data_IF_226569996454
#
_entry.id   IF_226569996454
#
_cell.length_a   1.000
_cell.length_b   1.000
_cell.length_c   1.000
_cell.angle_alpha   90.00
_cell.angle_beta   90.00
_cell.angle_gamma   90.00
#
_symmetry.space_group_name_H-M   'P 1'
#
loop_
_entity.id
_entity.type
_entity.pdbx_description
1 polymer ?
#
# COMPACT_ATOMS: atom_id res chain seq x y z
N UNK A 1 -1.68 85.81 9.37
CA UNK A 1 -3.10 84.72 8.82
C UNK A 1 -1.69 83.34 8.71
N UNK A 2 -1.69 82.71 9.04
CA UNK A 2 -0.44 81.99 8.67
C UNK A 2 -0.50 80.16 7.62
N UNK A 3 -0.04 80.12 6.66
CA UNK A 3 -0.26 78.78 5.89
C UNK A 3 0.74 77.90 6.76
N UNK A 4 0.87 77.03 7.22
CA UNK A 4 1.34 75.87 6.93
C UNK A 4 1.90 74.90 6.02
N UNK A 5 2.51 74.96 5.81
CA UNK A 5 2.93 73.67 4.89
C UNK A 5 3.67 72.43 5.46
N UNK A 6 2.79 71.10 4.99
CA UNK A 6 3.20 70.05 5.81
C UNK A 6 3.95 69.27 4.46
N UNK A 7 5.09 68.72 4.86
CA UNK A 7 6.30 67.96 4.34
C UNK A 7 5.53 66.30 4.87
N UNK A 8 5.37 65.68 3.39
CA UNK A 8 5.46 64.77 3.00
C UNK A 8 6.66 63.82 2.87
N UNK A 9 7.02 62.90 4.16
CA UNK A 9 8.24 62.07 3.94
C UNK A 9 8.05 60.85 3.20
N UNK A 10 7.88 60.27 2.22
CA UNK A 10 7.66 59.12 1.25
C UNK A 10 8.86 57.98 1.68
N UNK A 11 7.72 56.92 2.62
CA UNK A 11 9.15 55.96 3.18
C UNK A 11 8.41 55.10 1.87
N UNK A 12 9.73 54.68 1.15
CA UNK A 12 9.81 53.48 0.14
C UNK A 12 9.96 52.68 0.95
N UNK A 13 9.00 51.64 0.84
CA UNK A 13 9.35 50.07 1.31
C UNK A 13 9.83 49.27 0.41
N UNK A 14 10.96 48.64 0.27
CA UNK A 14 11.26 47.74 -0.74
C UNK A 14 11.01 46.63 -0.26
N UNK A 15 9.53 45.94 -0.83
CA UNK A 15 9.00 44.73 -0.41
C UNK A 15 9.70 43.78 -1.43
N UNK A 16 11.10 43.30 -0.51
CA UNK A 16 11.60 42.04 -1.34
C UNK A 16 11.19 40.85 -1.70
N UNK A 17 10.29 40.49 -2.84
CA UNK A 17 9.74 39.29 -3.46
C UNK A 17 10.97 38.48 -2.94
N UNK A 18 10.65 37.51 -1.97
CA UNK A 18 11.54 36.05 -1.67
C UNK A 18 10.65 35.30 -2.41
N UNK A 19 11.55 35.06 -3.53
CA UNK A 19 10.65 33.90 -4.45
C UNK A 19 11.29 32.84 -3.92
N UNK A 20 10.11 32.17 -3.30
CA UNK A 20 10.13 31.01 -2.54
C UNK A 20 10.10 30.09 -4.03
N UNK A 21 11.49 29.01 -4.20
CA UNK A 21 11.48 27.89 -4.83
C UNK A 21 11.06 26.80 -4.38
N UNK A 22 9.66 26.95 -4.73
CA UNK A 22 8.53 25.46 -4.79
C UNK A 22 9.33 24.71 -5.02
N UNK A 23 9.93 23.35 -4.65
CA UNK A 23 10.56 22.20 -5.37
C UNK A 23 9.71 21.73 -6.34
N UNK A 24 10.30 21.90 -7.67
CA UNK A 24 9.15 20.50 -9.17
C UNK A 24 8.57 19.33 -8.08
N UNK A 25 9.19 18.68 -7.34
CA UNK A 25 8.75 17.80 -6.69
C UNK A 25 6.96 17.93 -5.63
N UNK A 26 6.50 19.42 -5.16
CA UNK A 26 5.61 19.54 -4.13
C UNK A 26 4.78 19.63 -5.57
N UNK A 27 4.48 20.03 -6.39
CA UNK A 27 3.77 20.04 -7.58
C UNK A 27 3.09 18.64 -9.07
N UNK A 28 4.21 17.68 -8.79
CA UNK A 28 4.18 16.87 -9.09
C UNK A 28 3.18 15.89 -8.62
N UNK A 29 3.69 16.38 -7.03
CA UNK A 29 2.79 15.38 -5.97
C UNK A 29 1.21 16.04 -6.26
N UNK A 30 1.24 16.65 -6.44
CA UNK A 30 -0.26 17.18 -6.31
C UNK A 30 -1.21 17.23 -7.59
N UNK A 31 -0.08 16.96 -8.33
CA UNK A 31 -0.65 16.34 -9.36
C UNK A 31 -0.97 14.87 -9.72
N UNK A 32 0.11 14.04 -9.76
CA UNK A 32 0.08 12.50 -9.36
C UNK A 32 -1.56 12.08 -8.46
N UNK A 33 -1.62 12.45 -7.73
CA UNK A 33 -3.25 12.58 -6.81
C UNK A 33 -4.43 13.27 -7.92
N UNK A 34 -4.16 13.57 -8.75
CA UNK A 34 -5.28 14.05 -9.63
C UNK A 34 -5.78 13.03 -10.63
N UNK A 35 -7.28 12.66 -11.05
CA UNK A 35 -7.41 11.58 -12.04
C UNK A 35 -6.87 12.25 -13.12
N UNK A 36 -6.63 12.93 -13.71
CA UNK A 36 -5.91 13.40 -14.87
C UNK A 36 -4.55 13.53 -15.07
N UNK A 37 -3.83 12.83 -13.95
CA UNK A 37 -2.03 12.74 -13.84
C UNK A 37 -1.90 11.80 -15.10
N UNK A 38 -0.93 12.57 -15.80
CA UNK A 38 -0.41 12.09 -16.56
C UNK A 38 1.41 11.59 -16.27
N UNK A 39 1.06 10.28 -16.69
CA UNK A 39 2.51 9.28 -16.05
C UNK A 39 3.61 10.01 -16.89
N UNK A 40 4.76 10.34 -16.16
CA UNK A 40 6.27 10.58 -16.63
C UNK A 40 6.52 9.49 -17.62
N UNK A 41 6.75 9.81 -18.86
CA UNK A 41 7.56 8.44 -19.86
C UNK A 41 8.86 8.23 -19.20
N UNK A 42 8.87 7.32 -18.91
CA UNK A 42 10.41 6.58 -18.66
C UNK A 42 10.66 5.28 -19.30
N UNK A 43 12.24 5.26 -19.46
CA UNK A 43 12.67 4.53 -20.13
C UNK A 43 13.76 3.49 -19.78
N UNK A 44 13.76 2.17 -19.55
CA UNK A 44 14.93 1.77 -18.74
C UNK A 44 15.67 0.97 -19.64
N UNK A 45 16.96 1.54 -19.97
CA UNK A 45 17.95 1.06 -21.03
C UNK A 45 18.60 0.06 -20.91
N UNK A 46 18.18 -0.59 -19.45
CA UNK A 46 19.15 -1.81 -19.29
C UNK A 46 19.91 -1.95 -18.03
N UNK A 47 19.97 -2.90 -17.50
CA UNK A 47 21.14 -3.03 -16.14
C UNK A 47 21.94 -4.51 -16.80
N UNK A 48 23.04 -3.48 -17.23
CA UNK A 48 24.61 -4.08 -17.38
C UNK A 48 25.07 -5.26 -16.33
N UNK A 49 25.54 -6.52 -16.74
CA UNK A 49 26.04 -7.28 -16.08
C UNK A 49 27.73 -7.23 -16.09
N UNK A 50 27.98 -7.33 -14.96
CA UNK A 50 29.94 -7.09 -14.76
C UNK A 50 30.27 -8.14 -14.23
N UNK A 51 30.65 -8.99 -15.11
CA UNK A 51 31.61 -10.07 -15.23
C UNK A 51 31.44 -10.78 -13.67
N UNK A 52 31.21 -12.26 -13.73
CA UNK A 52 30.74 -14.08 -12.96
C UNK A 52 29.34 -13.85 -12.63
N UNK A 53 28.42 -12.98 -13.11
CA UNK A 53 27.16 -12.75 -12.45
C UNK A 53 26.29 -13.51 -13.17
N UNK A 54 26.44 -15.12 -13.17
CA UNK A 54 25.70 -16.06 -13.56
C UNK A 54 24.99 -16.81 -11.99
N UNK A 55 23.88 -16.25 -11.67
CA UNK A 55 23.05 -17.27 -10.56
C UNK A 55 23.63 -18.27 -10.15
N UNK A 56 23.43 -18.78 -9.23
CA UNK A 56 24.06 -20.14 -8.72
C UNK A 56 22.69 -21.17 -9.18
N UNK A 57 21.88 -20.69 -9.70
CA UNK A 57 20.86 -21.85 -10.54
C UNK A 57 21.57 -21.79 -12.14
N UNK A 58 22.36 -20.64 -12.73
CA UNK A 58 22.91 -21.02 -14.42
C UNK A 58 22.18 -20.19 -15.14
N UNK A 59 20.74 -20.00 -14.64
CA UNK A 59 19.65 -19.24 -15.52
C UNK A 59 19.23 -18.61 -16.25
N UNK A 60 19.59 -17.56 -15.23
CA UNK A 60 18.80 -15.62 -15.42
C UNK A 60 20.28 -15.29 -14.84
N UNK A 61 20.46 -14.14 -15.95
CA UNK A 61 21.82 -13.11 -15.60
C UNK A 61 21.57 -12.07 -14.58
N UNK A 62 21.91 -11.65 -13.51
CA UNK A 62 22.04 -11.01 -12.80
C UNK A 62 20.76 -9.58 -12.71
N UNK A 63 21.26 -9.29 -13.77
CA UNK A 63 20.94 -7.47 -14.78
C UNK A 63 19.67 -8.08 -14.88
N UNK A 64 19.57 -8.57 -16.28
CA UNK A 64 18.04 -8.95 -16.11
C UNK A 64 17.01 -9.03 -15.09
N UNK A 65 17.80 -10.09 -13.92
CA UNK A 65 16.66 -10.22 -13.00
C UNK A 65 15.99 -9.04 -12.45
N UNK A 66 17.13 -7.84 -11.66
CA UNK A 66 17.10 -6.33 -11.57
C UNK A 66 16.03 -5.87 -12.24
N UNK A 67 16.53 -5.91 -13.72
CA UNK A 67 15.76 -4.96 -15.26
C UNK A 67 13.99 -5.70 -14.62
N UNK A 68 13.59 -7.07 -14.60
CA UNK A 68 12.71 -7.20 -14.74
C UNK A 68 11.61 -6.94 -13.23
N UNK A 69 12.15 -6.56 -12.00
CA UNK A 69 11.68 -6.60 -11.10
C UNK A 69 11.50 -4.96 -11.19
N UNK A 70 12.44 -4.34 -11.47
CA UNK A 70 12.44 -2.63 -11.61
C UNK A 70 11.25 -2.47 -12.86
N UNK A 71 11.38 -2.76 -13.98
CA UNK A 71 10.22 -2.53 -14.76
C UNK A 71 8.35 -2.70 -14.03
N UNK A 72 8.34 -3.69 -13.43
CA UNK A 72 7.63 -4.34 -12.24
C UNK A 72 6.99 -3.34 -11.31
N UNK A 73 7.62 -2.74 -10.56
CA UNK A 73 7.86 -1.86 -9.54
C UNK A 73 6.92 -0.26 -10.08
N UNK A 74 7.90 -0.28 -11.84
CA UNK A 74 7.76 0.92 -12.17
C UNK A 74 6.40 1.33 -12.57
N UNK A 75 5.94 0.23 -13.14
CA UNK A 75 4.49 -0.02 -13.93
C UNK A 75 3.81 0.06 -13.02
N UNK A 76 3.87 -0.62 -11.61
CA UNK A 76 2.88 -0.50 -10.74
C UNK A 76 2.66 0.93 -9.59
N UNK A 77 4.12 1.05 -9.56
CA UNK A 77 3.99 3.06 -9.10
C UNK A 77 2.86 3.65 -9.66
N UNK A 78 2.21 3.88 -11.33
CA UNK A 78 1.26 4.48 -11.58
C UNK A 78 1.78 5.97 -11.79
N UNK A 79 3.16 6.15 -11.31
CA UNK A 79 3.65 7.41 -11.43
C UNK A 79 4.53 7.44 -12.91
N UNK A 80 5.18 6.41 -13.56
CA UNK A 80 5.72 6.31 -14.62
C UNK A 80 4.95 5.90 -15.79
N UNK A 81 5.08 6.13 -17.02
CA UNK A 81 4.71 5.42 -18.24
C UNK A 81 5.93 4.87 -18.73
N UNK A 82 5.96 3.52 -18.98
CA UNK A 82 7.23 2.46 -19.54
C UNK A 82 7.13 2.39 -20.92
N UNK A 83 8.13 3.45 -21.66
CA UNK A 83 8.72 3.58 -22.85
C UNK A 83 9.34 2.30 -23.28
N UNK A 84 9.24 1.59 -24.38
CA UNK A 84 9.55 0.81 -24.65
C UNK A 84 11.58 1.02 -25.58
N UNK A 85 12.41 0.86 -24.96
CA UNK A 85 13.66 1.46 -25.82
C UNK A 85 13.87 0.64 -27.01
N UNK A 86 12.98 -0.17 -27.61
CA UNK A 86 13.33 -1.06 -29.06
C UNK A 86 13.49 0.40 -29.82
N UNK A 87 13.94 0.59 -30.46
CA UNK A 87 14.02 1.67 -31.72
C UNK A 87 14.63 3.43 -31.36
N UNK A 88 14.80 3.09 -29.90
CA UNK A 88 15.42 4.43 -29.43
C UNK A 88 16.81 4.59 -29.55
N UNK A 89 17.37 3.71 -29.84
CA UNK A 89 18.87 3.41 -30.45
C UNK A 89 19.92 3.23 -29.41
N UNK A 90 19.33 3.21 -27.63
CA UNK A 90 19.70 2.62 -26.76
C UNK A 90 20.16 1.45 -26.95
N UNK A 91 21.52 1.21 -26.22
CA UNK A 91 22.71 -0.12 -26.54
C UNK A 91 22.48 -0.29 -24.73
N UNK A 92 21.60 -1.17 -24.65
CA UNK A 92 21.64 -2.17 -23.82
C UNK A 92 22.71 -2.68 -23.15
N UNK A 93 23.92 -2.37 -22.09
CA UNK A 93 25.15 -3.51 -21.88
C UNK A 93 26.08 -2.89 -22.28
N UNK A 94 26.42 -1.05 -22.76
CA UNK A 94 27.43 -0.43 -23.21
C UNK A 94 27.51 0.85 -22.13
N UNK A 95 26.35 1.21 -21.44
CA UNK A 95 26.24 2.60 -20.40
C UNK A 95 27.01 2.44 -19.63
N UNK A 96 28.18 3.52 -19.82
CA UNK A 96 28.90 3.44 -18.37
C UNK A 96 28.57 4.68 -17.10
N UNK A 97 29.06 5.24 -16.18
CA UNK A 97 28.32 5.89 -15.39
C UNK A 97 27.89 7.25 -15.77
N UNK A 98 28.13 8.02 -16.82
CA UNK A 98 28.07 9.02 -18.10
C UNK A 98 26.66 8.84 -18.67
N UNK A 99 25.92 9.43 -19.37
CA UNK A 99 24.68 9.74 -20.00
C UNK A 99 25.43 9.21 -21.51
N UNK A 100 24.77 8.21 -22.46
CA UNK A 100 25.03 8.27 -23.37
C UNK A 100 24.59 8.87 -24.17
N UNK A 101 25.28 9.13 -25.46
CA UNK A 101 23.88 10.15 -26.51
C UNK A 101 23.10 9.78 -27.11
N UNK A 102 22.67 8.40 -26.87
CA UNK A 102 20.89 8.02 -27.20
C UNK A 102 20.20 8.24 -26.50
N UNK A 103 20.76 8.77 -25.56
CA UNK A 103 19.47 9.68 -24.52
C UNK A 103 19.12 10.77 -25.23
N UNK A 104 19.68 11.20 -25.63
CA UNK A 104 19.10 13.07 -26.72
C UNK A 104 17.98 12.27 -27.48
N UNK A 105 18.38 11.61 -28.07
CA UNK A 105 17.21 11.01 -29.44
C UNK A 105 16.17 10.41 -28.33
N UNK A 106 16.66 9.75 -27.07
CA UNK A 106 15.46 9.10 -26.55
C UNK A 106 14.61 10.10 -25.97
N UNK A 107 15.08 11.75 -25.64
CA UNK A 107 14.38 12.85 -24.65
C UNK A 107 13.54 13.25 -26.50
N UNK A 108 13.84 13.47 -27.54
CA UNK A 108 13.31 13.84 -29.29
C UNK A 108 12.19 12.95 -29.46
N UNK A 109 12.30 11.49 -28.73
CA UNK A 109 11.04 10.97 -29.12
C UNK A 109 9.94 10.67 -27.58
N UNK A 110 10.26 11.78 -26.39
CA UNK A 110 8.90 12.10 -25.94
C UNK A 110 9.18 11.32 -24.55
N UNK A 111 10.69 10.84 -24.09
CA UNK A 111 11.00 9.66 -23.46
C UNK A 111 11.86 11.20 -21.99
N UNK A 112 10.80 11.45 -20.89
CA UNK A 112 11.23 12.38 -20.28
C UNK A 112 12.58 11.50 -18.94
N UNK A 113 12.86 10.50 -18.68
CA UNK A 113 13.38 9.80 -17.78
C UNK A 113 13.90 8.73 -18.32
N UNK A 114 15.64 8.60 -18.60
CA UNK A 114 16.49 7.61 -18.68
C UNK A 114 16.95 6.52 -17.29
N UNK A 115 16.45 5.48 -17.22
CA UNK A 115 17.19 4.57 -16.07
C UNK A 115 17.83 3.67 -16.60
N UNK A 116 19.40 3.73 -16.35
CA UNK A 116 20.16 2.40 -16.50
C UNK A 116 20.90 1.68 -15.50
N UNK A 117 21.77 0.95 -15.20
CA UNK A 117 22.77 0.49 -14.30
C UNK A 117 23.53 -0.74 -14.42
N UNK A 118 24.58 -1.23 -13.57
CA UNK A 118 25.06 -2.39 -13.62
C UNK A 118 24.97 -3.10 -12.82
N UNK A 119 25.42 -4.48 -12.77
CA UNK A 119 25.22 -5.12 -11.23
C UNK A 119 26.61 -6.40 -11.77
N UNK A 120 27.22 -7.00 -10.84
CA UNK A 120 28.07 -7.66 -10.48
C UNK A 120 28.03 -8.59 -9.51
N UNK A 121 29.16 -9.81 -9.69
CA UNK A 121 29.06 -10.08 -8.42
C UNK A 121 30.32 -10.73 -7.92
N UNK A 122 30.94 -9.93 -6.89
CA UNK A 122 32.30 -9.89 -6.23
C UNK A 122 32.84 -10.69 -5.94
N UNK A 123 34.06 -11.26 -6.60
CA UNK A 123 34.95 -12.79 -6.40
C UNK A 123 35.85 -13.02 -5.53
N UNK A 124 35.23 -13.79 -4.35
CA UNK A 124 35.88 -14.13 -3.29
C UNK A 124 35.13 -14.54 -1.95
N UNK A 125 33.74 -14.66 -1.89
CA UNK A 125 33.49 -15.39 -0.36
C UNK A 125 32.47 -15.92 -0.90
N UNK A 126 31.63 -17.06 0.51
CA UNK A 126 31.01 -17.99 0.12
C UNK A 126 29.44 -17.38 0.30
N UNK A 127 28.93 -15.93 0.44
CA UNK A 127 28.46 -15.30 0.28
C UNK A 127 28.36 -14.17 -0.88
N UNK A 128 28.16 -14.42 -2.17
CA UNK A 128 28.74 -13.68 -2.81
C UNK A 128 28.40 -12.20 -2.48
N UNK A 129 28.98 -11.29 -2.76
CA UNK A 129 28.72 -9.68 -2.55
C UNK A 129 28.16 -9.25 -3.96
N UNK A 130 27.01 -8.89 -4.11
CA UNK A 130 26.52 -7.93 -5.38
C UNK A 130 26.93 -6.59 -4.90
N UNK A 131 27.34 -6.41 -5.75
CA UNK A 131 27.22 -4.63 -6.40
C UNK A 131 25.86 -4.01 -7.24
N UNK A 132 25.06 -3.18 -7.03
CA UNK A 132 24.54 -2.76 -7.82
C UNK A 132 24.24 -1.41 -8.08
N UNK A 133 25.13 -0.72 -9.27
CA UNK A 133 24.72 0.83 -9.85
C UNK A 133 23.52 0.85 -10.13
N UNK A 134 22.76 2.15 -9.53
CA UNK A 134 21.81 2.09 -10.41
C UNK A 134 21.48 4.03 -10.65
N UNK A 135 21.35 4.43 -12.08
CA UNK A 135 21.69 6.06 -12.73
C UNK A 135 20.23 6.06 -13.39
N UNK A 136 19.76 7.37 -13.32
CA UNK A 136 19.00 7.99 -13.89
C UNK A 136 19.21 9.69 -14.57
N UNK A 137 18.58 9.80 -15.83
CA UNK A 137 18.94 10.95 -16.33
C UNK A 137 17.95 11.26 -16.67
N UNK A 138 17.50 12.79 -16.59
CA UNK A 138 16.38 14.02 -16.41
C UNK A 138 16.72 14.93 -17.70
N UNK A 139 15.16 14.34 -18.45
CA UNK A 139 15.38 15.16 -19.67
C UNK A 139 15.23 16.72 -19.41
N UNK A 140 14.60 17.23 -18.42
CA UNK A 140 13.75 18.37 -17.74
C UNK A 140 15.62 19.46 -17.21
N UNK A 141 16.19 18.78 -16.75
CA UNK A 141 17.48 19.25 -16.65
C UNK A 141 18.75 18.74 -17.11
N UNK A 142 18.50 17.73 -18.27
CA UNK A 142 19.38 17.48 -19.31
C UNK A 142 20.98 17.04 -18.17
N UNK A 143 20.88 16.40 -16.99
CA UNK A 143 21.76 16.24 -16.28
C UNK A 143 21.46 14.58 -15.72
N UNK A 144 22.31 13.58 -15.44
CA UNK A 144 22.48 12.45 -14.74
C UNK A 144 22.19 13.10 -12.93
N UNK A 145 20.27 13.17 -13.00
CA UNK A 145 20.20 13.31 -11.65
C UNK A 145 20.71 12.44 -10.16
N UNK A 146 20.80 11.67 -10.94
CA UNK A 146 21.09 9.99 -9.21
C UNK A 146 22.20 9.10 -9.56
N UNK A 147 22.83 8.88 -9.04
CA UNK A 147 23.34 7.13 -9.11
C UNK A 147 23.72 7.08 -7.46
N UNK A 148 23.40 5.77 -7.67
CA UNK A 148 23.22 4.94 -6.07
C UNK A 148 23.87 3.66 -6.23
N UNK A 149 24.56 3.31 -5.28
CA UNK A 149 25.44 2.20 -5.18
C UNK A 149 24.73 1.22 -4.02
N UNK A 150 24.46 0.06 -4.44
CA UNK A 150 23.35 -0.86 -3.57
C UNK A 150 24.58 -1.92 -3.72
N UNK A 151 24.82 -2.29 -1.56
CA UNK A 151 25.77 -3.44 -1.35
C UNK A 151 25.19 -4.56 -0.94
N UNK A 152 25.22 -5.71 -0.97
CA UNK A 152 24.57 -7.23 -0.31
C UNK A 152 24.73 -8.20 -1.14
N UNK A 153 23.70 -9.48 -0.71
CA UNK A 153 24.20 -10.70 -0.96
C UNK A 153 23.28 -10.44 -2.24
N UNK A 154 22.96 -11.82 -2.78
CA UNK A 154 22.70 -12.59 -4.19
C UNK A 154 20.86 -12.56 -3.43
N UNK A 155 20.61 -13.22 -1.88
CA UNK A 155 19.58 -13.18 -1.59
C UNK A 155 18.38 -11.55 -1.57
N UNK A 156 19.21 -10.35 -1.62
CA UNK A 156 18.46 -9.12 -1.32
C UNK A 156 18.59 -8.75 -2.65
N UNK A 157 18.93 -9.43 -3.78
CA UNK A 157 19.28 -8.21 -5.24
C UNK A 157 17.63 -7.93 -5.39
N UNK A 158 16.62 -8.24 -5.21
CA UNK A 158 15.24 -8.12 -5.48
C UNK A 158 14.96 -6.91 -4.35
N UNK A 159 15.40 -6.76 -3.45
CA UNK A 159 15.21 -5.29 -2.38
C UNK A 159 15.96 -4.40 -3.13
N UNK A 160 17.13 -4.87 -3.59
CA UNK A 160 17.88 -3.50 -4.59
C UNK A 160 17.01 -2.78 -4.97
N UNK A 161 16.41 -4.01 -6.15
CA UNK A 161 15.72 -3.01 -7.30
C UNK A 161 14.51 -2.37 -6.45
N UNK A 162 13.44 -3.14 -5.84
CA UNK A 162 12.38 -2.20 -5.36
C UNK A 162 12.87 -1.26 -4.54
N UNK A 163 14.12 -0.95 -3.15
CA UNK A 163 14.60 0.52 -2.91
C UNK A 163 14.91 1.33 -4.46
N UNK A 164 15.62 0.85 -5.47
CA UNK A 164 15.73 1.70 -6.50
C UNK A 164 14.45 2.20 -7.34
N UNK A 165 13.46 1.27 -7.58
CA UNK A 165 11.67 1.36 -7.87
C UNK A 165 11.53 3.04 -7.12
N UNK A 166 10.90 2.50 -5.63
CA UNK A 166 10.49 3.39 -4.35
C UNK A 166 11.51 4.75 -4.54
N UNK A 167 12.67 4.76 -4.91
CA UNK A 167 13.83 6.30 -4.66
C UNK A 167 13.65 6.49 -6.27
N UNK A 168 13.34 6.41 -7.22
CA UNK A 168 12.35 7.09 -8.37
C UNK A 168 11.32 7.92 -8.14
N UNK A 169 9.83 6.70 -7.79
CA UNK A 169 9.22 7.43 -6.92
C UNK A 169 9.27 8.35 -6.49
N UNK A 170 9.83 8.64 -5.35
CA UNK A 170 10.11 9.29 -3.88
C UNK A 170 11.11 11.02 -4.55
N UNK A 171 11.37 10.12 -5.59
CA UNK A 171 12.51 11.90 -6.74
C UNK A 171 11.18 12.66 -7.34
N UNK A 172 10.06 11.96 -7.87
CA UNK A 172 9.38 12.83 -8.96
C UNK A 172 8.01 12.72 -8.36
N UNK A 173 7.82 12.37 -7.22
CA UNK A 173 6.50 12.74 -6.26
C UNK A 173 6.77 12.98 -4.54
N UNK A 174 7.67 13.12 -3.95
CA UNK A 174 7.73 13.20 -2.73
C UNK A 174 7.33 12.40 -2.00
N UNK A 175 6.42 11.08 -2.49
CA UNK A 175 5.90 10.02 -1.48
C UNK A 175 6.38 8.69 -1.75
N UNK A 176 7.14 8.33 -0.77
CA UNK A 176 7.43 7.25 -0.36
C UNK A 176 6.66 5.78 -1.62
N UNK A 177 7.34 5.52 -2.34
CA UNK A 177 6.76 4.19 -2.93
C UNK A 177 6.46 2.97 -2.42
N UNK A 178 6.03 2.03 -3.20
CA UNK A 178 5.19 0.82 -2.21
C UNK A 178 6.09 -0.63 -2.60
N UNK A 179 6.90 -0.02 -3.53
CA UNK A 179 7.78 -1.69 -3.71
C UNK A 179 8.73 -2.06 -2.49
N UNK A 180 8.92 -1.97 -1.67
CA UNK A 180 9.49 -2.59 -0.74
C UNK A 180 8.37 -2.65 0.64
N UNK A 181 7.08 -2.84 0.44
CA UNK A 181 5.88 -3.20 1.01
C UNK A 181 5.59 -4.41 0.68
N UNK A 182 5.03 -4.72 2.44
CA UNK A 182 4.44 -6.31 2.23
C UNK A 182 2.89 -6.93 2.29
N UNK A 183 2.38 -7.78 2.14
CA UNK A 183 1.17 -8.35 2.19
C UNK A 183 1.30 -9.22 3.16
N UNK A 184 0.22 -9.24 4.36
CA UNK A 184 -0.14 -10.46 4.99
C UNK A 184 -1.10 -10.69 4.45
N UNK A 185 -1.22 -11.89 5.00
CA UNK A 185 -2.87 -13.00 4.24
C UNK A 185 -3.40 -14.25 5.34
N UNK A 186 -4.41 -14.49 4.99
CA UNK A 186 -4.65 -15.99 5.63
C UNK A 186 -4.26 -16.97 4.76
N UNK A 187 -3.93 -18.13 4.74
CA UNK A 187 -4.09 -19.22 3.78
C UNK A 187 -4.36 -20.51 4.77
N UNK A 188 -5.37 -21.09 3.74
CA UNK A 188 -6.05 -22.49 4.38
C UNK A 188 -4.61 -23.21 4.47
N UNK A 189 -4.71 -24.40 5.58
CA UNK A 189 -3.83 -25.72 5.59
C UNK A 189 -4.71 -26.87 6.39
N UNK A 190 -5.47 -27.14 5.38
CA UNK A 190 -6.27 -28.60 5.83
C UNK A 190 -7.27 -27.49 6.35
N UNK A 191 -7.82 -28.01 7.89
CA UNK A 191 -8.47 -27.21 8.87
C UNK A 191 -8.16 -26.44 9.83
N UNK A 192 -6.66 -25.90 9.61
CA UNK A 192 -6.49 -24.63 10.05
C UNK A 192 -6.46 -23.54 8.88
N UNK A 193 -6.34 -21.87 9.58
CA UNK A 193 -5.89 -21.22 8.88
C UNK A 193 -5.14 -19.86 9.13
N UNK A 194 -3.33 -19.81 8.73
CA UNK A 194 -2.68 -19.23 9.08
C UNK A 194 -2.22 -18.14 8.78
N UNK A 195 -1.55 -17.16 9.26
CA UNK A 195 -1.10 -15.91 8.67
C UNK A 195 0.41 -16.39 7.90
N UNK A 196 0.32 -15.83 6.55
CA UNK A 196 1.12 -15.60 5.87
C UNK A 196 1.37 -14.36 5.63
N UNK A 197 2.85 -13.79 4.80
CA UNK A 197 3.69 -12.97 4.61
C UNK A 197 4.20 -13.00 3.16
N UNK A 198 3.96 -11.97 2.12
CA UNK A 198 4.70 -12.00 0.83
C UNK A 198 5.08 -10.50 0.66
N UNK A 199 5.97 -10.48 -0.04
CA UNK A 199 6.51 -9.56 -0.72
C UNK A 199 4.94 -8.57 -1.56
N UNK A 200 4.74 -7.63 -1.74
CA UNK A 200 3.76 -6.99 -2.21
C UNK A 200 3.09 -7.11 -3.80
N UNK A 201 4.11 -7.62 -4.77
CA UNK A 201 4.12 -8.41 -5.78
C UNK A 201 3.49 -9.67 -5.67
N UNK A 202 3.56 -10.57 -4.74
CA UNK A 202 3.08 -11.77 -4.45
C UNK A 202 4.87 -12.64 -4.26
N UNK A 203 5.78 -12.41 -4.54
CA UNK A 203 6.77 -12.81 -3.99
C UNK A 203 7.36 -13.32 -2.72
N UNK A 204 7.65 -14.60 -2.42
CA UNK A 204 8.90 -14.86 -0.92
C UNK A 204 7.38 -15.14 -0.05
N UNK A 205 6.25 -15.82 -0.72
CA UNK A 205 5.67 -15.87 0.47
C UNK A 205 5.63 -16.64 1.46
N UNK A 206 5.95 -16.29 2.90
CA UNK A 206 6.14 -17.58 4.20
C UNK A 206 5.05 -17.32 5.38
N UNK A 207 4.97 -18.46 5.97
CA UNK A 207 4.06 -18.91 6.73
C UNK A 207 4.83 -18.22 8.45
N UNK A 208 3.87 -17.10 9.09
CA UNK A 208 3.84 -16.46 9.89
C UNK A 208 3.48 -17.60 11.46
N UNK A 209 2.44 -18.22 11.10
CA UNK A 209 1.95 -19.03 12.54
C UNK A 209 1.87 -20.18 12.00
N UNK A 210 1.74 -21.09 12.83
CA UNK A 210 2.09 -22.64 12.26
C UNK A 210 1.20 -23.67 13.43
N UNK A 211 0.28 -23.03 14.52
CA UNK A 211 -0.45 -23.60 15.42
C UNK A 211 -1.87 -24.33 15.35
N UNK A 212 -1.96 -24.63 14.30
CA UNK A 212 -3.56 -24.97 13.62
C UNK A 212 -4.56 -25.25 14.14
N UNK A 213 -4.87 -23.45 14.37
CA UNK A 213 -5.86 -23.23 14.70
C UNK A 213 -6.07 -22.09 13.65
N UNK A 214 -7.65 -21.16 14.30
CA UNK A 214 -8.69 -20.43 13.15
C UNK A 214 -7.60 -19.18 13.48
N UNK A 215 -6.56 -18.51 12.55
CA UNK A 215 -5.83 -17.21 12.67
C UNK A 215 -6.50 -16.40 11.54
N UNK A 216 -7.58 -15.05 11.53
CA UNK A 216 -7.94 -14.53 10.71
C UNK A 216 -7.91 -13.02 10.70
N UNK A 217 -7.96 -12.06 9.47
CA UNK A 217 -8.40 -10.69 9.96
C UNK A 217 -7.41 -9.92 10.18
N UNK A 218 -5.90 -10.61 9.63
CA UNK A 218 -4.85 -9.70 10.34
C UNK A 218 -4.69 -8.35 9.89
N UNK A 219 -4.07 -7.49 10.48
CA UNK A 219 -4.12 -5.77 10.28
C UNK A 219 -2.53 -5.63 10.84
N UNK A 220 -1.92 -4.50 10.01
CA UNK A 220 -0.59 -4.37 10.45
C UNK A 220 -1.06 -3.39 11.58
N UNK A 221 -0.04 -3.42 12.54
CA UNK A 221 0.62 -1.90 13.30
C UNK A 221 1.41 -0.59 12.05
N UNK A 222 1.27 0.40 12.50
CA UNK A 222 1.84 1.42 11.70
C UNK A 222 3.30 1.83 11.47
N UNK A 223 3.63 1.14 12.58
CA UNK A 223 4.90 1.11 12.67
C UNK A 223 6.39 0.32 11.96
N UNK A 224 4.89 -1.14 11.15
CA UNK A 224 5.54 -2.55 10.69
C UNK A 224 5.50 -3.50 11.66
N UNK A 225 6.09 -3.68 12.66
CA UNK A 225 6.60 -4.22 13.60
C UNK A 225 5.52 -5.45 14.10
N UNK A 226 4.44 -5.20 14.31
CA UNK A 226 3.46 -6.50 14.48
C UNK A 226 2.40 -6.27 13.50
N UNK A 227 1.41 -7.47 13.59
CA UNK A 227 0.22 -8.33 13.25
C UNK A 227 -0.49 -7.82 14.27
N UNK A 228 -1.50 -7.55 14.29
CA UNK A 228 -3.04 -7.57 15.44
C UNK A 228 -3.71 -9.02 14.47
N UNK A 229 -4.28 -9.61 14.95
CA UNK A 229 -4.89 -10.71 14.31
C UNK A 229 -6.35 -11.38 14.94
N UNK A 230 -7.47 -11.86 14.88
CA UNK A 230 -8.56 -12.83 15.35
C UNK A 230 -7.76 -13.92 15.03
N UNK A 231 -7.56 -15.06 16.58
CA UNK A 231 -7.75 -15.95 17.04
C UNK A 231 -8.45 -17.03 17.51
N UNK A 232 -8.74 -18.29 17.23
CA UNK A 232 -9.84 -19.22 17.80
C UNK A 232 -8.84 -20.39 18.48
N UNK A 233 -7.88 -20.00 18.79
CA UNK A 233 -6.70 -20.61 20.27
C UNK A 233 -7.37 -21.42 21.66
N UNK A 234 -7.88 -20.37 21.94
CA UNK A 234 -8.36 -20.92 23.08
C UNK A 234 -10.31 -20.89 22.67
N UNK A 235 -10.46 -22.41 22.79
CA UNK A 235 -11.29 -23.38 22.36
C UNK A 235 -12.78 -22.48 22.62
N UNK A 236 -13.22 -21.75 24.44
CA UNK A 236 -14.13 -20.97 24.87
C UNK A 236 -14.52 -19.48 23.97
N UNK A 237 -13.66 -19.03 23.19
CA UNK A 237 -13.14 -17.45 23.24
C UNK A 237 -12.71 -17.11 21.75
N UNK A 238 -12.85 -15.92 21.08
CA UNK A 238 -12.50 -15.36 20.14
C UNK A 238 -11.58 -14.46 20.91
N UNK A 239 -10.23 -14.81 20.60
CA UNK A 239 -9.45 -13.59 21.48
C UNK A 239 -8.75 -12.73 20.06
N UNK A 240 -8.13 -11.67 20.58
CA UNK A 240 -7.28 -10.76 19.52
C UNK A 240 -5.99 -10.82 20.59
N UNK A 241 -4.72 -11.38 19.12
CA UNK A 241 -3.48 -11.49 19.56
C UNK A 241 -2.97 -10.62 18.62
N UNK A 242 -1.41 -9.90 19.56
CA UNK A 242 -0.72 -9.31 18.78
C UNK A 242 0.87 -10.30 18.22
N UNK A 243 1.60 -10.03 17.34
CA UNK A 243 2.78 -11.23 16.36
C UNK A 243 3.40 -9.76 16.30
N UNK A 244 4.66 -10.34 17.13
CA UNK A 244 5.90 -9.47 16.77
C UNK A 244 6.51 -10.10 15.61
N UNK A 245 6.83 -9.21 14.15
CA UNK A 245 7.13 -9.76 13.19
C UNK A 245 9.02 -10.39 13.15
N UNK A 246 9.42 -9.98 14.21
CA UNK A 246 11.23 -9.59 14.08
C UNK A 246 11.39 -11.61 15.10
N UNK A 247 10.43 -11.33 15.70
CA UNK A 247 10.70 -12.72 16.84
C UNK A 247 10.08 -13.94 16.24
N UNK A 248 8.66 -13.49 16.02
CA UNK A 248 7.39 -14.27 15.84
C UNK A 248 7.27 -14.49 17.51
N UNK A 249 7.13 -13.85 18.42
CA UNK A 249 6.67 -13.87 19.63
C UNK A 249 5.01 -13.17 19.61
N UNK A 250 4.43 -13.86 20.65
CA UNK A 250 2.71 -13.79 20.56
C UNK A 250 2.54 -13.21 21.99
N UNK A 251 1.32 -12.47 21.74
CA UNK A 251 0.93 -12.24 23.25
C UNK A 251 -0.93 -11.56 23.02
N UNK A 252 -1.47 -12.07 23.92
CA UNK A 252 -2.89 -12.34 23.53
C UNK A 252 -3.37 -10.27 24.27
N UNK A 253 -3.69 -9.78 23.37
CA UNK A 253 -4.61 -8.25 23.51
C UNK A 253 -5.61 -8.08 24.26
N UNK A 254 -6.62 -8.88 23.86
CA UNK A 254 -8.09 -9.00 24.22
C UNK A 254 -8.36 -10.18 24.08
N UNK A 255 -8.86 -11.09 25.49
CA UNK A 255 -9.32 -11.73 25.79
C UNK A 255 -10.72 -12.10 26.90
N UNK A 256 -11.89 -10.82 26.90
CA UNK A 256 -12.44 -11.19 26.84
C UNK A 256 -13.80 -12.18 26.81
N UNK A 257 -15.10 -12.58 27.01
CA UNK A 257 -15.89 -13.70 26.57
C UNK A 257 -16.87 -12.93 25.84
N UNK A 258 -17.22 -14.06 25.02
CA UNK A 258 -17.71 -14.24 23.90
C UNK A 258 -16.71 -13.91 22.48
N UNK A 259 -17.35 -13.14 21.37
CA UNK A 259 -16.68 -13.24 20.62
C UNK A 259 -15.69 -11.49 20.37
N UNK A 260 -14.73 -11.80 19.38
CA UNK A 260 -13.27 -10.55 19.97
C UNK A 260 -12.90 -10.28 18.72
N UNK A 261 -13.47 -9.91 17.42
CA UNK A 261 -12.62 -10.07 16.29
C UNK A 261 -12.57 -8.70 15.62
N UNK A 262 -11.92 -8.86 14.37
CA UNK A 262 -12.11 -7.81 13.26
C UNK A 262 -11.14 -6.47 14.07
N UNK A 263 -9.83 -6.55 14.37
CA UNK A 263 -9.04 -5.90 15.15
C UNK A 263 -8.47 -5.03 14.22
N UNK A 264 -8.49 -3.24 14.31
CA UNK A 264 -7.96 -2.21 13.56
C UNK A 264 -7.25 -1.68 14.29
N UNK A 265 -5.98 -1.25 14.40
CA UNK A 265 -4.71 -0.17 15.50
C UNK A 265 -5.04 0.83 14.24
N UNK A 266 -5.63 2.24 15.14
CA UNK A 266 -5.22 3.73 14.85
C UNK A 266 -3.86 3.95 14.16
N UNK A 267 -4.31 5.16 13.27
CA UNK A 267 -2.93 5.65 12.71
C UNK A 267 -1.53 6.19 13.57
N UNK A 268 -1.55 6.28 14.41
CA UNK A 268 -0.49 6.71 15.41
C UNK A 268 0.13 5.54 16.53
N UNK A 269 -1.33 4.17 16.07
CA UNK A 269 -0.83 2.84 17.16
C UNK A 269 -1.76 2.77 18.56
N UNK A 270 -2.03 4.48 18.78
CA UNK A 270 -2.17 4.08 20.41
C UNK A 270 -3.59 3.47 20.79
N UNK A 271 -4.33 3.42 19.49
CA UNK A 271 -5.49 2.61 20.42
C UNK A 271 -5.92 1.37 19.18
N UNK A 272 -6.42 0.64 19.90
CA UNK A 272 -6.86 -0.63 18.76
C UNK A 272 -8.81 -0.62 18.90
N UNK A 273 -9.40 -0.50 18.00
CA UNK A 273 -10.85 -1.22 17.46
C UNK A 273 -10.74 -2.44 17.16
N UNK A 274 -11.94 -2.86 17.48
CA UNK A 274 -12.40 -3.86 17.71
C UNK A 274 -14.07 -4.08 17.80
N UNK A 275 -14.12 -5.20 17.49
CA UNK A 275 -15.91 -5.91 17.76
C UNK A 275 -15.53 -7.00 18.77
N UNK A 276 -16.76 -6.83 19.70
CA UNK A 276 -16.73 -7.68 21.07
C UNK A 276 -18.41 -7.88 21.01
N UNK A 277 -19.14 -9.07 21.54
CA UNK A 277 -20.12 -9.44 22.22
C UNK A 277 -19.72 -9.89 23.39
N UNK A 278 -18.92 -9.66 24.28
CA UNK A 278 -19.02 -9.97 25.85
C UNK A 278 -19.97 -9.44 26.64
N UNK A 279 -20.74 -8.33 25.94
CA UNK A 279 -22.07 -7.50 26.75
C UNK A 279 -23.07 -7.88 25.80
N UNK A 280 -23.37 -8.77 25.20
CA UNK A 280 -24.39 -9.28 24.06
C UNK A 280 -24.36 -9.62 22.97
N UNK A 281 -24.42 -8.56 22.09
CA UNK A 281 -24.85 -8.63 20.49
C UNK A 281 -23.60 -8.01 20.48
N UNK A 282 -22.67 -7.85 19.29
CA UNK A 282 -21.09 -7.59 18.59
C UNK A 282 -21.45 -6.44 18.53
N UNK A 283 -20.91 -4.93 19.21
CA UNK A 283 -20.52 -4.19 19.63
C UNK A 283 -19.34 -3.35 19.13
N UNK A 284 -18.81 -2.11 18.76
CA UNK A 284 -17.19 -1.56 18.67
C UNK A 284 -16.59 -1.34 20.08
N UNK A 285 -15.54 -1.32 20.35
CA UNK A 285 -14.90 -1.24 21.12
C UNK A 285 -13.35 -0.47 21.02
N UNK A 286 -13.20 0.35 21.57
CA UNK A 286 -11.81 1.36 21.66
C UNK A 286 -10.57 0.73 23.31
N UNK A 287 -9.33 0.33 22.83
CA UNK A 287 -8.25 -0.09 23.98
C UNK A 287 -7.32 1.01 24.06
N UNK A 288 -7.15 1.27 24.56
CA UNK A 288 -5.93 2.53 24.81
C UNK A 288 -4.72 0.99 24.38
N UNK A 289 -3.48 1.47 23.66
CA UNK A 289 -3.38 0.41 23.86
C UNK A 289 -1.84 0.34 24.68
N UNK A 290 -1.63 1.45 25.27
CA UNK A 290 -0.96 1.63 26.74
C UNK A 290 -1.23 1.33 28.16
N UNK A 291 -2.50 2.21 28.47
CA UNK A 291 -3.00 1.88 29.53
C UNK A 291 -3.89 0.51 29.14
N UNK A 292 -4.06 0.32 28.06
CA UNK A 292 -5.46 -1.11 28.47
C UNK A 292 -6.65 -0.58 28.79
N UNK A 293 -6.98 0.41 29.05
CA UNK A 293 -8.60 1.63 29.66
C UNK A 293 -9.12 0.82 27.86
N UNK A 294 -10.22 0.09 28.28
CA UNK A 294 -11.24 -0.03 27.26
C UNK A 294 -13.04 0.61 27.45
N UNK A 295 -13.18 1.54 26.48
CA UNK A 295 -14.39 1.81 26.31
C UNK A 295 -15.40 1.75 24.75
N UNK A 296 -16.27 0.75 25.75
CA UNK A 296 -17.48 0.93 24.26
C UNK A 296 -18.28 2.16 23.33
N UNK A 297 -17.86 1.22 22.35
CA UNK A 297 -18.33 2.79 21.15
C UNK A 297 -19.91 3.04 20.91
N UNK A 298 -20.53 1.58 21.10
CA UNK A 298 -21.49 1.55 19.75
C UNK A 298 -22.40 1.02 21.30
N UNK A 299 -23.67 1.12 21.30
CA UNK A 299 -25.19 0.31 22.14
C UNK A 299 -25.76 0.37 20.90
N UNK A 300 -26.32 -0.79 20.83
CA UNK A 300 -27.95 -1.02 19.84
C UNK A 300 -28.40 -2.20 19.74
N UNK A 301 -29.65 -2.55 18.97
CA UNK A 301 -29.81 -3.74 18.75
C UNK A 301 -29.12 -4.83 17.71
N UNK A 302 -28.80 -4.05 16.61
CA UNK A 302 -27.66 -4.74 15.22
C UNK A 302 -26.30 -5.03 16.26
N UNK A 303 -25.65 -5.95 15.28
CA UNK A 303 -24.10 -6.15 15.10
C UNK A 303 -23.56 -4.35 14.81
N UNK A 304 -22.38 -4.44 15.42
CA UNK A 304 -21.36 -3.61 14.66
C UNK A 304 -20.35 -4.22 14.75
N UNK A 305 -19.78 -3.95 13.22
CA UNK A 305 -18.56 -5.44 12.72
C UNK A 305 -17.47 -4.33 11.91
N UNK A 306 -16.05 -5.04 12.11
CA UNK A 306 -15.10 -4.24 11.16
C UNK A 306 -15.01 -2.94 11.12
N UNK A 307 -14.22 -2.86 12.14
CA UNK A 307 -14.00 -1.06 12.11
C UNK A 307 -12.37 -0.80 11.60
N UNK A 308 -12.65 0.40 10.64
CA UNK A 308 -11.44 1.08 9.65
C UNK A 308 -11.60 2.49 9.78
N UNK A 309 -10.08 2.66 10.64
CA UNK A 309 -9.59 4.09 11.26
C UNK A 309 -9.70 5.06 9.57
N UNK A 310 -10.45 5.86 9.86
CA UNK A 310 -10.00 7.30 8.97
C UNK A 310 -8.05 7.78 9.05
N UNK A 311 -7.15 8.38 8.11
CA UNK A 311 -6.12 8.25 8.49
C UNK A 311 -5.84 9.66 9.20
N UNK A 312 -7.03 10.24 9.83
CA UNK A 312 -6.94 11.19 10.13
C UNK A 312 -7.03 10.94 12.33
N UNK A 313 -7.50 9.25 12.52
CA UNK A 313 -7.72 8.97 13.73
C UNK A 313 -8.97 9.25 14.03
N UNK A 314 -9.56 10.26 13.40
CA UNK A 314 -10.38 10.95 14.13
C UNK A 314 -12.30 10.07 13.75
N UNK A 315 -12.12 9.57 13.40
CA UNK A 315 -13.47 8.90 12.85
C UNK A 315 -13.27 7.25 12.32
N UNK A 316 -14.08 6.20 12.39
CA UNK A 316 -13.98 4.79 12.37
C UNK A 316 -15.05 4.56 11.23
N UNK A 317 -14.94 4.49 10.14
CA UNK A 317 -15.90 3.53 9.05
C UNK A 317 -16.01 1.98 9.82
N UNK A 318 -17.32 1.67 9.82
CA UNK A 318 -17.50 0.19 10.66
C UNK A 318 -18.89 -0.38 10.03
N UNK A 319 -18.94 -1.37 9.76
CA UNK A 319 -20.42 -1.97 9.50
C UNK A 319 -21.58 -2.38 10.43
N UNK A 320 -23.09 -2.23 10.34
CA UNK A 320 -23.95 -2.04 10.85
C UNK A 320 -25.33 -2.92 10.70
N UNK A 321 -26.06 -3.94 10.85
CA UNK A 321 -27.12 -4.35 10.31
C UNK A 321 -28.32 -3.50 11.09
N UNK A 322 -28.07 -2.51 11.90
CA UNK A 322 -28.73 -1.68 12.91
C UNK A 322 -30.61 -1.13 11.66
N UNK A 323 -29.74 -1.01 10.83
CA UNK A 323 -30.98 -0.70 9.72
C UNK A 323 -31.74 -1.94 8.71
N UNK A 324 -31.41 -3.00 9.37
CA UNK A 324 -32.31 -4.18 9.08
C UNK A 324 -31.30 -5.07 7.70
N UNK A 325 -30.24 -4.49 7.84
CA UNK A 325 -29.28 -5.11 6.83
C UNK A 325 -27.93 -4.53 7.03
N UNK A 326 -26.93 -5.39 6.66
CA UNK A 326 -25.63 -4.64 6.53
C UNK A 326 -25.18 -3.30 5.99
N UNK A 327 -24.87 -2.70 6.62
CA UNK A 327 -24.83 -0.97 5.87
C UNK A 327 -23.29 -0.34 6.75
N UNK A 328 -22.36 0.33 5.80
CA UNK A 328 -21.34 1.15 6.09
C UNK A 328 -21.98 2.40 6.82
N UNK A 329 -21.38 2.58 7.97
CA UNK A 329 -21.55 3.45 9.20
C UNK A 329 -19.92 4.43 9.35
N UNK A 330 -20.33 5.64 9.70
CA UNK A 330 -19.36 6.28 10.54
C UNK A 330 -19.38 6.81 11.90
N UNK A 331 -18.28 6.83 12.78
CA UNK A 331 -18.91 7.38 14.27
C UNK A 331 -17.18 8.40 14.43
N UNK A 332 -17.31 9.07 15.51
CA UNK A 332 -16.03 9.57 15.84
C UNK A 332 -16.04 8.60 16.55
N UNK A 333 -14.36 8.68 16.89
CA UNK A 333 -13.38 7.95 17.77
C UNK A 333 -13.32 8.15 19.14
N UNK A 334 -14.49 8.65 19.89
CA UNK A 334 -14.84 8.80 20.85
C UNK A 334 -16.20 7.69 21.52
N UNK A 335 -16.98 7.69 19.99
CA UNK A 335 -18.41 7.22 20.29
C UNK A 335 -19.43 8.03 19.68
N UNK A 336 -19.22 9.27 19.53
CA UNK A 336 -19.90 10.43 18.50
C UNK A 336 -20.27 10.34 17.43
N UNK A 337 -21.39 10.83 17.36
CA UNK A 337 -21.61 11.59 15.94
C UNK A 337 -22.18 10.20 14.56
N UNK A 338 -22.58 9.33 15.32
CA UNK A 338 -22.72 7.76 14.43
C UNK A 338 -23.62 8.30 13.51
N UNK A 339 -23.30 8.00 12.08
CA UNK A 339 -24.13 8.44 10.96
C UNK A 339 -24.22 7.05 9.43
N UNK A 340 -25.14 6.85 9.14
CA UNK A 340 -25.56 5.90 7.82
C UNK A 340 -24.23 6.49 6.58
N UNK A 341 -23.37 5.66 6.40
CA UNK A 341 -22.99 5.95 4.86
C UNK A 341 -23.62 5.44 3.47
N UNK A 342 -23.66 4.42 3.51
CA UNK A 342 -24.39 3.55 2.41
C UNK A 342 -25.62 3.46 2.54
N UNK A 343 -26.73 3.67 1.16
CA UNK A 343 -28.17 3.53 1.15
C UNK A 343 -28.74 2.56 0.47
N UNK A 344 -27.73 2.73 -1.30
CA UNK A 344 -28.22 1.58 -2.15
C UNK A 344 -27.24 0.24 -2.07
N UNK A 345 -28.14 -0.39 -2.32
CA UNK A 345 -28.62 -2.00 -2.01
C UNK A 345 -28.82 -2.61 -0.94
N UNK A 346 -28.63 -3.88 -0.77
CA UNK A 346 -28.87 -4.59 0.69
C UNK A 346 -28.16 -5.01 1.55
N UNK A 347 -27.10 -4.74 1.13
CA UNK A 347 -25.54 -5.21 2.19
C UNK A 347 -24.24 -4.84 1.20
N UNK A 348 -23.84 -4.01 2.34
CA UNK A 348 -22.93 -3.23 2.13
C UNK A 348 -21.89 -3.61 3.35
N UNK A 349 -20.36 -3.85 3.53
CA UNK A 349 -19.79 -4.56 4.45
C UNK A 349 -18.20 -4.22 4.34
N UNK A 350 -17.41 -4.36 5.68
CA UNK A 350 -16.40 -4.64 5.72
C UNK A 350 -15.03 -3.17 4.84
N UNK A 351 -15.59 -2.32 5.59
CA UNK A 351 -15.13 -0.99 4.88
C UNK A 351 -13.87 -0.82 5.42
N UNK A 352 -12.74 -0.51 4.13
CA UNK A 352 -11.50 -0.15 4.14
C UNK A 352 -11.72 1.57 4.03
N UNK A 353 -10.68 1.60 5.17
CA UNK A 353 -10.38 3.44 4.53
C UNK A 353 -9.28 4.19 3.94
N UNK A 354 -9.40 4.71 2.84
CA UNK A 354 -8.20 5.05 2.40
C UNK A 354 -7.19 5.78 3.34
N UNK A 355 -5.86 5.23 2.84
CA UNK A 355 -4.94 6.15 3.47
C UNK A 355 -4.75 7.91 2.99
N UNK A 356 -5.26 8.04 1.85
CA UNK A 356 -5.44 9.71 1.45
C UNK A 356 -6.63 10.13 2.16
N UNK A 357 -7.45 9.45 2.94
CA UNK A 357 -8.70 9.78 3.41
C UNK A 357 -10.06 10.18 2.49
N UNK A 358 -10.06 9.87 1.03
CA UNK A 358 -10.67 10.70 0.01
C UNK A 358 -11.55 9.52 -0.75
N UNK A 359 -11.25 7.91 -0.03
CA UNK A 359 -12.04 7.10 -0.56
C UNK A 359 -12.82 5.66 0.63
N UNK A 360 -13.34 5.23 0.62
CA UNK A 360 -13.82 4.20 1.46
C UNK A 360 -14.47 2.74 0.87
N UNK A 361 -13.02 1.95 0.21
CA UNK A 361 -13.75 0.48 -0.21
C UNK A 361 -14.44 -0.28 0.48
N UNK A 362 -15.20 -0.89 0.16
CA UNK A 362 -16.57 -1.70 1.22
C UNK A 362 -16.49 -2.71 -0.22
N UNK A 363 -17.42 -3.80 0.61
CA UNK A 363 -18.34 -5.07 -0.16
C UNK A 363 -19.28 -4.63 -0.24
N UNK A 364 -19.77 -4.49 -1.75
CA UNK A 364 -21.03 -4.05 -1.79
C UNK A 364 -21.89 -5.67 -2.39
N UNK A 365 -23.19 -5.62 -2.49
CA UNK A 365 -23.97 -6.73 -3.16
C UNK A 365 -24.85 -6.21 -4.13
N UNK A 366 -24.38 -6.61 -5.50
CA UNK A 366 -24.71 -5.81 -6.46
C UNK A 366 -26.60 -6.05 -6.96
N UNK A 367 -26.95 -5.46 -8.12
CA UNK A 367 -28.64 -5.88 -8.30
C UNK A 367 -28.51 -7.64 -8.77
N UNK A 368 -27.20 -8.03 -9.82
CA UNK A 368 -27.52 -9.59 -9.98
C UNK A 368 -26.96 -10.87 -8.74
N UNK A 369 -27.45 -10.04 -7.50
CA UNK A 369 -26.71 -11.02 -6.02
C UNK A 369 -25.26 -11.27 -6.06
N UNK A 370 -24.32 -10.65 -6.48
CA UNK A 370 -23.24 -10.53 -6.71
C UNK A 370 -22.24 -10.15 -5.80
N UNK A 371 -21.39 -10.36 -5.16
CA UNK A 371 -20.50 -9.42 -3.50
C UNK A 371 -18.80 -9.08 -4.45
N UNK A 372 -19.00 -7.92 -4.95
CA UNK A 372 -18.32 -7.11 -5.52
C UNK A 372 -17.50 -5.76 -4.56
N UNK A 373 -16.51 -5.17 -4.72
CA UNK A 373 -16.17 -3.58 -4.63
C UNK A 373 -16.49 -2.88 -5.07
N UNK A 374 -16.55 -2.44 -4.00
CA UNK A 374 -17.06 -0.71 -4.11
C UNK A 374 -16.52 0.62 -3.28
N UNK A 375 -16.47 1.41 -4.37
CA UNK A 375 -15.66 2.79 -3.37
C UNK A 375 -16.94 3.74 -3.48
N UNK A 376 -17.01 4.40 -2.14
CA UNK A 376 -17.80 5.88 -1.57
C UNK A 376 -16.69 6.63 -0.91
N UNK A 377 -17.04 8.21 -0.95
CA UNK A 377 -16.24 8.98 -0.58
C UNK A 377 -17.02 9.16 0.54
N UNK A 378 -16.28 9.44 1.79
CA UNK A 378 -16.68 10.13 3.10
C UNK A 378 -18.08 10.80 3.36
N UNK A 379 -17.91 11.65 2.33
CA UNK A 379 -19.60 12.28 2.28
C UNK A 379 -20.37 11.56 1.75
N UNK A 380 -20.22 10.38 1.17
CA UNK A 380 -21.45 9.73 0.26
C UNK A 380 -21.53 9.83 -0.45
N UNK A 381 -21.61 11.12 -1.26
CA UNK A 381 -21.65 11.81 -2.60
C UNK A 381 -21.20 11.24 -3.77
N UNK A 382 -20.09 10.62 -3.73
CA UNK A 382 -19.42 9.73 -4.94
C UNK A 382 -19.63 8.23 -4.79
N UNK A 383 -19.88 7.71 -5.64
CA UNK A 383 -20.11 5.88 -5.29
C UNK A 383 -19.59 5.19 -6.80
N UNK A 384 -18.55 4.22 -6.73
CA UNK A 384 -18.10 3.89 -7.91
C UNK A 384 -18.41 2.16 -7.42
N UNK A 385 -18.67 1.32 -8.50
CA UNK A 385 -18.57 -0.20 -8.25
C UNK A 385 -17.26 -0.64 -9.05
N UNK A 386 -16.20 -0.89 -8.61
CA UNK A 386 -14.67 -0.85 -8.75
C UNK A 386 -14.69 -2.33 -9.16
N UNK A 387 -15.19 -3.60 -8.62
CA UNK A 387 -14.91 -4.76 -9.90
C UNK A 387 -15.87 -5.33 -10.49
N UNK A 388 -15.82 -5.73 -11.17
CA UNK A 388 -16.66 -6.78 -12.14
C UNK A 388 -16.32 -8.34 -12.28
N UNK A 389 -17.27 -8.76 -12.51
CA UNK A 389 -17.19 -10.41 -13.07
C UNK A 389 -17.39 -11.52 -12.53
N UNK A 390 -17.24 -12.65 -12.66
CA UNK A 390 -17.32 -13.44 -11.79
C UNK A 390 -17.37 -13.60 -10.23
N UNK A 391 -17.52 -14.62 -9.85
CA UNK A 391 -17.02 -14.74 -8.34
C UNK A 391 -17.27 -13.74 -7.22
N UNK A 392 -16.80 -13.89 -5.65
CA UNK A 392 -16.98 -13.39 -4.63
C UNK A 392 -15.57 -12.45 -4.63
N UNK A 393 -15.97 -11.17 -4.62
CA UNK A 393 -15.01 -9.88 -4.16
C UNK A 393 -15.11 -9.14 -2.53
N UNK A 394 -14.10 -9.88 -1.83
CA UNK A 394 -13.93 -9.91 -0.13
C UNK A 394 -12.80 -9.13 0.58
N UNK A 395 -13.00 -8.47 1.41
CA UNK A 395 -11.77 -8.04 2.34
C UNK A 395 -10.33 -7.18 1.90
N UNK A 396 -10.99 -6.12 1.32
CA UNK A 396 -10.45 -4.68 0.70
C UNK A 396 -9.00 -4.33 1.19
N UNK A 397 -7.93 -3.65 0.83
CA UNK A 397 -7.11 -3.53 1.71
C UNK A 397 -6.67 -2.15 0.96
N UNK A 398 -5.54 -1.23 1.00
CA UNK A 398 -5.59 -0.63 0.50
C UNK A 398 -3.78 -0.39 0.37
N UNK A 399 -3.32 0.06 -0.47
CA UNK A 399 -1.45 0.32 -0.82
C UNK A 399 -1.73 1.51 -0.14
N UNK A 400 -0.08 1.63 0.71
CA UNK A 400 -0.27 2.99 1.43
C UNK A 400 -0.33 4.18 0.73
N UNK A 401 0.24 3.63 -0.73
CA UNK A 401 -0.12 5.39 -1.41
C UNK A 401 -1.72 5.63 -1.76
N UNK A 402 -2.48 4.36 -1.38
CA UNK A 402 -3.97 4.71 -2.00
C UNK A 402 -4.10 4.88 -3.56
N UNK A 403 -3.30 4.24 -4.11
CA UNK A 403 -3.53 3.76 -6.00
C UNK A 403 -3.97 2.40 -5.72
N UNK A 404 -3.85 1.58 -5.03
CA UNK A 404 -4.17 -0.38 -5.14
C UNK A 404 -5.04 -0.50 -3.91
N UNK A 405 -5.34 -1.48 -4.75
CA UNK A 405 -6.56 -2.42 -3.40
C UNK A 405 -6.13 -3.83 -3.76
N UNK A 406 -5.88 -4.23 -2.60
CA UNK A 406 -5.53 -5.92 -2.85
C UNK A 406 -6.96 -6.52 -2.06
N UNK A 407 -7.53 -7.52 -2.19
CA UNK A 407 -8.86 -8.21 -1.76
C UNK A 407 -8.42 -9.42 -2.25
N UNK A 408 -9.10 -10.32 -1.24
CA UNK A 408 -9.20 -11.89 -1.82
C UNK A 408 -10.86 -11.62 -3.05
N UNK A 409 -10.41 -12.70 -3.71
CA UNK A 409 -11.13 -13.11 -5.20
C UNK A 409 -11.57 -14.46 -5.39
N UNK A 410 -12.85 -15.03 -5.58
CA UNK A 410 -12.85 -16.79 -5.85
C UNK A 410 -13.86 -16.30 -7.32
N UNK A 411 -12.60 -15.81 -7.88
CA UNK A 411 -12.92 -15.25 -10.22
C UNK A 411 -12.34 -16.43 -10.47
N UNK A 412 -11.15 -17.07 -10.44
CA UNK A 412 -10.92 -18.46 -10.38
C UNK A 412 -11.46 -19.78 -9.57
N UNK A 413 -12.45 -19.72 -8.72
CA UNK A 413 -12.86 -21.06 -8.04
C UNK A 413 -12.41 -21.24 -7.14
N UNK A 414 -11.35 -21.03 -6.57
CA UNK A 414 -10.44 -20.98 -5.12
C UNK A 414 -10.41 -19.37 -4.88
N UNK A 415 -10.28 -19.41 -3.74
CA UNK A 415 -9.61 -17.87 -3.16
C UNK A 415 -8.31 -17.52 -3.35
N UNK A 416 -8.62 -16.55 -3.88
CA UNK A 416 -6.81 -15.96 -4.11
C UNK A 416 -6.87 -14.36 -3.82
N UNK A 417 -5.46 -14.09 -3.56
CA UNK A 417 -5.54 -12.49 -3.78
C UNK A 417 -5.06 -11.81 -4.60
N UNK A 418 -5.73 -10.76 -4.90
CA UNK A 418 -5.83 -10.20 -6.47
C UNK A 418 -5.48 -8.76 -6.11
N UNK A 419 -4.63 -8.01 -6.82
CA UNK A 419 -4.36 -6.08 -7.21
C UNK A 419 -5.07 -5.82 -7.65
N UNK A 420 -5.70 -4.26 -7.63
CA UNK A 420 -6.52 -3.85 -8.33
C UNK A 420 -6.11 -2.31 -8.43
N UNK A 421 -6.06 -1.40 -9.33
CA UNK A 421 -5.97 0.02 -9.01
C UNK A 421 -6.97 0.51 -9.14
N UNK A 422 -7.37 2.05 -8.47
CA UNK A 422 -8.14 2.16 -7.66
C UNK A 422 -9.29 2.93 -9.09
N UNK A 423 -8.81 3.04 -10.41
CA UNK A 423 -9.65 3.65 -11.14
C UNK A 423 -10.24 2.38 -12.14
N UNK A 424 -9.82 1.18 -11.15
CA UNK A 424 -10.86 -0.09 -12.08
C UNK A 424 -9.79 -0.88 -12.97
N UNK A 425 -8.68 -0.79 -13.18
CA UNK A 425 -7.80 -1.19 -14.13
C UNK A 425 -6.98 -2.20 -13.89
N UNK A 426 -6.03 -2.67 -14.42
CA UNK A 426 -4.98 -3.49 -13.80
C UNK A 426 -5.24 -4.86 -12.92
N UNK A 427 -6.16 -5.75 -13.49
CA UNK A 427 -6.27 -6.45 -12.30
C UNK A 427 -5.38 -7.75 -12.11
N UNK A 428 -4.74 -7.79 -11.20
CA UNK A 428 -3.94 -8.98 -11.47
C UNK A 428 -3.77 -9.86 -9.41
N UNK A 429 -4.05 -11.11 -10.31
CA UNK A 429 -3.61 -11.93 -9.41
C UNK A 429 -2.23 -12.23 -8.75
N UNK A 430 -2.76 -12.29 -7.39
CA UNK A 430 -0.98 -12.38 -7.15
C UNK A 430 -0.50 -13.35 -5.78
N UNK A 431 -1.60 -14.28 -5.87
CA UNK A 431 -0.94 -15.69 -4.90
C UNK A 431 -1.27 -16.60 -6.27
N UNK A 432 -0.43 -17.95 -5.91
CA UNK A 432 -0.67 -18.49 -6.84
C UNK A 432 -0.37 -20.10 -6.40
N UNK A 433 -0.88 -20.00 -5.26
CA UNK A 433 -0.51 -21.53 -4.41
C UNK A 433 -1.93 -21.68 -4.64
N UNK A 434 -1.98 -23.70 -4.09
CA UNK A 434 -3.52 -24.20 -4.78
C UNK A 434 -3.85 -24.01 -3.45
N UNK A 435 -3.76 -23.57 -2.50
CA UNK A 435 -5.03 -23.07 -1.20
C UNK A 435 -5.57 -22.05 -1.57
N UNK A 436 -6.76 -21.55 -0.44
CA UNK A 436 -7.25 -20.81 -0.23
C UNK A 436 -6.94 -19.58 0.46
N UNK A 437 -6.58 -18.83 -0.07
CA UNK A 437 -6.05 -17.29 0.44
C UNK A 437 -7.24 -16.02 0.46
N UNK A 438 -7.07 -15.66 1.65
CA UNK A 438 -8.21 -14.38 1.84
C UNK A 438 -7.55 -13.47 3.54
N UNK A 439 -8.14 -12.60 3.25
CA UNK A 439 -8.32 -11.32 4.26
C UNK A 439 -6.57 -10.50 4.40
N UNK A 440 -6.30 -10.47 2.81
CA UNK A 440 -5.03 -9.64 2.75
C UNK A 440 -5.00 -8.59 3.21
N UNK A 441 -3.87 -7.66 4.08
CA UNK A 441 -3.82 -6.35 4.64
C UNK A 441 -2.35 -5.71 4.41
N UNK A 442 -2.23 -5.13 3.63
CA UNK A 442 -1.18 -4.61 3.06
C UNK A 442 -0.63 -3.53 4.07
N UNK A 443 0.67 -3.46 4.15
CA UNK A 443 1.55 -2.82 5.07
C UNK A 443 1.60 -1.59 4.93
N UNK A 444 1.60 -0.17 5.77
CA UNK A 444 2.30 1.05 5.44
C UNK A 444 3.31 0.93 4.98
N UNK A 445 3.74 2.16 3.78
CA UNK A 445 4.97 2.87 3.51
C UNK A 445 6.14 2.27 4.44
N UNK A 446 8.02 1.82 3.46
CA UNK A 446 9.01 1.91 3.56
C UNK A 446 9.61 2.76 4.63
#
# INVERSE_FOLDING_TARGET
>A
MTLRTLVIAGFCAFVGLVWIIESGAADVFLEAARPDFQKIPLAIAGIENLGGTESPEGRVKLGSRIEEVLKTDVRRSLVFALVDVNGLGIKAGQLGAEPDPSFKHAVENGVSVVVWGRAGIKSGNKDSDVNMDGYVYDAGNNEVVGGKRYVGSTSVVRLMAHRFADELVFRYTGEPGIARTKIAYVSELGSARELFIMDYDGYDPRQLTADGFLNLMPRWSPDRRFLVFTTYRNRNTQDIDLLELATGKRWTLVSQGGLNITPALSPDGNFLAYSSSSEGNAELYRMDTHSKAVQRLTTNAGGDLSPSWAPSGRELAFTSDRSGGPQVFLISADGSNVRRLTFEGDYNAAPAWSPRGNWIAYVCRTPRKEYKLCLITPDGQKRVQLTTGPGVDDSPSWSPDGRHIVFSSTADGKSHIYMINTDGKDLERITFTGTHNSAPTWSPAS
#
